data_IF_940250253085
#
_entry.id   IF_940250253085
#
_cell.length_a   1.000
_cell.length_b   1.000
_cell.length_c   1.000
_cell.angle_alpha   90.00
_cell.angle_beta   90.00
_cell.angle_gamma   90.00
#
_symmetry.space_group_name_H-M   'P 1'
#
loop_
_entity.id
_entity.type
_entity.pdbx_description
1 polymer ?
#
# COMPACT_ATOMS: atom_id res chain seq x y z
N UNK A 1 39.71 19.59 -55.03
CA UNK A 1 39.90 18.58 -53.97
C UNK A 1 39.00 18.56 -52.90
N UNK A 2 38.42 17.10 -52.80
CA UNK A 2 37.21 16.80 -52.30
C UNK A 2 37.94 15.97 -51.06
N UNK A 3 37.06 16.31 -49.78
CA UNK A 3 37.78 15.29 -48.47
C UNK A 3 36.78 14.55 -48.27
N UNK A 4 36.86 13.44 -48.49
CA UNK A 4 36.30 12.20 -48.36
C UNK A 4 36.29 12.50 -46.55
N UNK A 5 34.84 12.44 -46.07
CA UNK A 5 34.18 12.61 -44.77
C UNK A 5 34.44 10.96 -44.61
N UNK A 6 35.22 10.10 -43.93
CA UNK A 6 35.79 8.91 -43.29
C UNK A 6 34.23 8.73 -42.12
N UNK A 7 33.07 7.94 -42.11
CA UNK A 7 32.18 7.73 -41.45
C UNK A 7 32.80 6.68 -40.32
N UNK A 8 33.23 6.67 -39.12
CA UNK A 8 33.72 6.43 -38.19
C UNK A 8 32.74 5.02 -38.13
N UNK A 9 33.29 3.68 -37.98
CA UNK A 9 32.14 2.61 -38.22
C UNK A 9 32.36 2.34 -36.97
N UNK A 10 31.18 2.68 -35.87
CA UNK A 10 31.03 2.33 -33.97
C UNK A 10 30.66 1.13 -34.60
N UNK A 11 31.24 -0.07 -33.96
CA UNK A 11 30.59 -1.37 -33.52
C UNK A 11 29.26 -1.02 -32.65
N UNK A 12 28.54 -1.18 -32.95
CA UNK A 12 27.06 -1.43 -32.02
C UNK A 12 27.63 -2.65 -31.47
N UNK A 13 27.72 -2.67 -30.53
CA UNK A 13 27.95 -3.45 -29.17
C UNK A 13 26.22 -4.04 -28.70
N UNK A 14 25.94 -5.10 -29.45
CA UNK A 14 24.80 -6.10 -28.80
C UNK A 14 24.62 -6.40 -27.50
N UNK A 15 24.38 -5.94 -26.68
CA UNK A 15 24.49 -6.47 -25.60
C UNK A 15 23.82 -7.94 -25.60
N UNK A 16 24.36 -8.80 -25.68
CA UNK A 16 23.69 -9.84 -25.97
C UNK A 16 22.54 -9.66 -24.54
N UNK A 17 21.74 -10.43 -24.99
CA UNK A 17 20.42 -10.54 -24.16
C UNK A 17 20.73 -11.71 -23.02
N UNK A 18 20.49 -11.49 -21.70
CA UNK A 18 20.86 -12.45 -21.04
C UNK A 18 19.81 -13.05 -21.35
N UNK A 19 19.91 -14.79 -21.13
CA UNK A 19 19.61 -15.39 -21.25
C UNK A 19 18.24 -15.25 -20.23
N UNK A 20 16.53 -15.70 -20.61
CA UNK A 20 15.19 -15.11 -20.18
C UNK A 20 15.17 -16.30 -18.79
N UNK A 21 16.05 -17.44 -18.37
CA UNK A 21 16.02 -17.64 -17.40
C UNK A 21 16.97 -17.46 -16.53
N UNK A 22 17.86 -16.39 -16.97
CA UNK A 22 19.21 -15.63 -15.80
C UNK A 22 18.48 -14.42 -15.17
N UNK A 23 17.53 -13.96 -16.04
CA UNK A 23 16.50 -12.48 -15.42
C UNK A 23 14.78 -13.06 -14.91
N UNK A 24 14.99 -14.39 -14.22
CA UNK A 24 13.92 -15.37 -13.10
C UNK A 24 15.29 -15.85 -11.96
N UNK A 25 16.06 -16.63 -12.15
CA UNK A 25 16.87 -17.54 -11.21
C UNK A 25 17.91 -16.07 -10.75
N UNK A 26 18.16 -15.57 -10.74
CA UNK A 26 18.51 -14.22 -9.58
C UNK A 26 17.70 -13.60 -8.80
N UNK A 27 17.03 -12.78 -9.13
CA UNK A 27 15.90 -12.34 -8.21
C UNK A 27 15.53 -13.43 -7.18
N UNK A 28 14.49 -14.61 -7.97
CA UNK A 28 14.81 -15.37 -7.01
C UNK A 28 15.60 -16.38 -5.97
N UNK A 29 16.70 -16.33 -6.25
CA UNK A 29 17.90 -16.71 -5.74
C UNK A 29 17.95 -16.21 -4.45
N UNK A 30 18.30 -14.34 -4.42
CA UNK A 30 17.79 -13.52 -3.73
C UNK A 30 16.75 -12.81 -2.89
N UNK A 31 15.34 -13.34 -3.36
CA UNK A 31 14.31 -13.21 -2.27
C UNK A 31 14.07 -14.34 -1.49
N UNK A 32 14.84 -15.62 -2.12
CA UNK A 32 15.08 -17.18 -1.46
C UNK A 32 16.05 -16.64 -0.12
N UNK A 33 17.16 -16.15 -0.03
CA UNK A 33 18.15 -15.56 0.30
C UNK A 33 17.57 -15.00 1.44
N UNK A 34 17.03 -13.84 1.37
CA UNK A 34 16.28 -13.07 2.05
C UNK A 34 15.15 -13.55 3.10
N UNK A 35 14.39 -14.71 2.63
CA UNK A 35 13.74 -15.21 3.28
C UNK A 35 14.15 -16.25 4.50
N UNK A 36 15.20 -16.74 3.93
CA UNK A 36 15.90 -17.73 4.75
C UNK A 36 16.78 -16.86 5.97
N UNK A 37 17.17 -15.46 5.86
CA UNK A 37 18.15 -14.93 6.71
C UNK A 37 16.90 -14.58 7.90
N UNK A 38 16.37 -13.75 6.87
CA UNK A 38 14.50 -13.59 8.00
C UNK A 38 14.36 -14.70 9.18
N UNK A 39 13.38 -16.02 8.82
CA UNK A 39 13.49 -16.80 8.85
C UNK A 39 14.37 -17.59 9.95
N UNK A 40 15.90 -17.25 9.80
CA UNK A 40 16.66 -17.68 10.81
C UNK A 40 16.49 -16.42 12.01
N UNK A 41 16.72 -15.25 11.57
CA UNK A 41 16.89 -14.24 12.85
C UNK A 41 15.35 -13.83 13.73
N UNK A 42 14.41 -14.51 13.60
CA UNK A 42 13.53 -14.62 14.26
C UNK A 42 13.80 -15.62 15.49
N UNK A 43 13.82 -16.94 15.85
CA UNK A 43 14.13 -17.46 17.05
C UNK A 43 14.52 -17.20 18.12
N UNK A 44 15.69 -15.71 18.08
CA UNK A 44 16.65 -15.57 19.10
C UNK A 44 15.94 -14.06 19.37
N UNK A 45 14.83 -13.64 19.13
CA UNK A 45 14.18 -12.30 19.38
C UNK A 45 13.34 -12.53 20.56
N UNK A 46 13.65 -11.82 21.93
CA UNK A 46 13.29 -11.83 22.96
C UNK A 46 12.65 -10.61 23.08
N UNK A 47 10.91 -10.19 23.25
CA UNK A 47 10.18 -9.26 23.42
C UNK A 47 10.63 -8.36 24.80
N UNK A 48 10.63 -9.44 25.53
CA UNK A 48 11.18 -9.06 27.11
C UNK A 48 12.49 -7.78 27.29
N UNK A 49 13.08 -7.61 26.34
CA UNK A 49 14.29 -6.96 26.10
C UNK A 49 14.46 -5.95 25.71
N UNK A 50 13.17 -5.61 24.76
CA UNK A 50 13.02 -4.28 24.47
C UNK A 50 13.20 -3.04 25.19
N UNK A 51 14.16 -2.01 24.53
CA UNK A 51 13.78 -0.43 24.99
C UNK A 51 12.86 0.27 24.26
N UNK A 52 12.77 1.63 24.11
CA UNK A 52 11.81 2.50 23.99
C UNK A 52 11.85 2.86 22.35
N UNK A 53 13.04 2.07 21.97
CA UNK A 53 12.79 1.48 20.23
C UNK A 53 12.23 0.35 19.67
N UNK A 54 11.26 0.05 20.68
CA UNK A 54 10.53 -1.33 20.64
C UNK A 54 10.63 -2.38 20.20
N UNK A 55 10.34 -3.27 19.27
CA UNK A 55 10.76 -4.05 18.40
C UNK A 55 11.87 -4.44 17.68
N UNK A 56 12.75 -3.42 17.44
CA UNK A 56 13.63 -3.02 16.41
C UNK A 56 14.76 -3.26 17.41
N UNK A 57 14.41 -2.73 19.05
CA UNK A 57 16.11 -2.54 19.29
C UNK A 57 16.30 -4.33 20.04
N UNK A 58 15.54 -5.01 19.29
CA UNK A 58 16.21 -6.53 20.20
C UNK A 58 15.83 -7.33 18.52
N UNK A 59 16.12 -6.68 17.49
CA UNK A 59 16.22 -7.51 16.22
C UNK A 59 17.59 -7.53 15.61
N UNK A 60 18.14 -9.12 14.99
CA UNK A 60 19.51 -9.07 15.19
C UNK A 60 20.07 -8.43 14.07
N UNK A 61 21.27 -8.42 13.75
CA UNK A 61 21.57 -7.88 12.52
C UNK A 61 21.43 -8.51 11.26
N UNK A 62 21.03 -9.75 11.76
CA UNK A 62 20.42 -10.95 10.10
C UNK A 62 19.00 -10.46 9.67
N UNK A 63 18.33 -9.94 10.56
CA UNK A 63 16.86 -9.63 10.04
C UNK A 63 17.06 -8.07 8.88
N UNK A 64 18.15 -7.26 9.16
CA UNK A 64 18.31 -6.02 8.62
C UNK A 64 19.10 -6.26 7.42
N UNK A 65 20.11 -7.46 7.41
CA UNK A 65 20.27 -7.80 5.93
C UNK A 65 19.31 -8.38 5.35
N UNK A 66 18.46 -9.41 6.02
CA UNK A 66 17.07 -9.88 5.31
C UNK A 66 16.74 -8.71 4.09
N UNK A 67 16.19 -7.50 4.97
CA UNK A 67 15.52 -6.23 4.31
C UNK A 67 16.64 -5.80 3.15
N UNK A 68 17.53 -5.45 3.55
CA UNK A 68 18.97 -5.03 2.73
C UNK A 68 18.64 -5.98 1.44
N UNK A 69 18.69 -7.39 1.64
CA UNK A 69 19.04 -7.88 0.20
C UNK A 69 17.65 -8.26 -0.83
N UNK A 70 16.59 -7.93 -0.15
CA UNK A 70 15.15 -7.73 -0.49
C UNK A 70 14.92 -6.87 -1.71
N UNK A 71 15.19 -5.23 -0.33
CA UNK A 71 15.53 -4.29 -1.12
C UNK A 71 16.28 -4.11 -2.63
N UNK A 72 17.71 -4.56 -2.26
CA UNK A 72 18.60 -4.81 -3.33
C UNK A 72 17.80 -5.65 -4.72
N UNK A 73 17.62 -6.79 -4.04
CA UNK A 73 16.60 -7.84 -5.04
C UNK A 73 15.64 -6.68 -6.25
N UNK A 74 14.53 -6.13 -5.40
CA UNK A 74 13.30 -5.13 -5.84
C UNK A 74 13.94 -4.55 -6.81
N UNK A 75 15.13 -3.55 -6.40
CA UNK A 75 15.73 -2.65 -7.18
C UNK A 75 16.79 -3.48 -9.08
N UNK A 76 17.03 -4.03 -8.46
CA UNK A 76 17.66 -5.05 -9.28
C UNK A 76 16.55 -5.41 -10.74
N UNK A 77 15.56 -6.02 -9.44
CA UNK A 77 14.20 -6.77 -10.56
C UNK A 77 13.37 -5.50 -11.35
N UNK A 78 13.12 -4.10 -10.84
CA UNK A 78 12.54 -3.38 -11.31
C UNK A 78 12.81 -2.45 -12.32
N UNK A 79 14.13 -2.65 -12.45
CA UNK A 79 14.82 -1.53 -13.59
C UNK A 79 15.57 -2.94 -14.80
N UNK A 80 14.82 -4.36 -14.49
CA UNK A 80 15.41 -4.67 -15.54
C UNK A 80 14.58 -4.23 -16.81
N UNK A 81 15.12 -4.76 -18.58
CA UNK A 81 14.19 -4.40 -19.21
C UNK A 81 13.17 -5.16 -19.39
N UNK A 82 13.29 -6.82 -19.12
CA UNK A 82 11.96 -7.10 -18.82
C UNK A 82 11.35 -8.05 -17.61
N UNK A 83 10.95 -6.92 -17.00
CA UNK A 83 10.60 -6.69 -15.48
C UNK A 83 9.43 -8.07 -15.63
N UNK A 84 9.73 -9.00 -14.70
CA UNK A 84 8.66 -9.57 -14.69
C UNK A 84 7.78 -9.60 -13.25
N UNK A 85 6.81 -9.17 -13.85
CA UNK A 85 5.56 -8.57 -12.43
C UNK A 85 4.96 -9.77 -11.70
N UNK A 86 4.79 -10.96 -12.07
CA UNK A 86 5.14 -12.14 -10.66
C UNK A 86 6.26 -11.99 -9.45
N UNK A 87 7.49 -12.06 -10.22
CA UNK A 87 8.65 -12.11 -9.34
C UNK A 87 8.51 -10.51 -8.70
N UNK A 88 8.23 -9.49 -9.27
CA UNK A 88 7.87 -7.67 -8.34
C UNK A 88 7.12 -7.94 -7.07
N UNK A 89 5.78 -8.80 -7.52
CA UNK A 89 4.90 -9.04 -6.64
C UNK A 89 5.40 -9.83 -5.56
N UNK A 90 6.48 -10.95 -5.73
CA UNK A 90 6.84 -11.57 -4.59
C UNK A 90 7.30 -10.82 -3.85
N UNK A 91 8.65 -10.06 -4.29
CA UNK A 91 9.05 -8.93 -3.10
C UNK A 91 8.15 -8.55 -2.50
N UNK A 92 7.02 -8.04 -3.09
CA UNK A 92 6.26 -6.77 -2.31
C UNK A 92 5.38 -7.74 -1.15
N UNK A 93 5.13 -9.30 -1.35
CA UNK A 93 4.69 -10.29 -0.30
C UNK A 93 5.44 -10.33 0.39
N UNK A 94 6.39 -10.54 0.18
CA UNK A 94 7.63 -10.75 0.76
C UNK A 94 8.21 -9.72 2.29
N UNK A 95 8.15 -8.38 1.64
CA UNK A 95 8.22 -7.78 2.53
C UNK A 95 7.59 -7.41 3.50
N UNK A 96 6.24 -7.38 3.02
CA UNK A 96 4.96 -7.33 3.81
C UNK A 96 4.95 -8.43 4.77
N UNK A 97 5.09 -9.39 4.83
CA UNK A 97 5.29 -10.89 5.45
C UNK A 97 6.53 -10.42 6.63
N UNK A 98 7.79 -9.69 6.09
CA UNK A 98 9.12 -9.78 7.06
C UNK A 98 8.51 -8.71 8.03
N UNK A 99 7.97 -7.16 7.53
CA UNK A 99 7.46 -6.34 8.30
C UNK A 99 6.77 -6.15 9.10
N UNK A 100 5.07 -6.23 8.92
CA UNK A 100 3.86 -6.60 9.55
C UNK A 100 3.89 -8.56 9.97
N UNK A 101 4.48 -9.22 9.24
CA UNK A 101 4.33 -10.58 10.06
C UNK A 101 5.17 -10.61 11.12
N UNK A 102 6.23 -10.05 10.77
CA UNK A 102 7.30 -10.63 12.29
C UNK A 102 6.69 -10.18 13.67
N UNK A 103 6.00 -8.79 13.75
CA UNK A 103 5.47 -8.51 15.28
C UNK A 103 4.77 -9.84 15.64
N UNK A 104 3.43 -10.10 14.79
CA UNK A 104 2.77 -11.19 15.30
C UNK A 104 3.53 -12.53 15.66
N UNK A 105 4.94 -12.79 14.87
CA UNK A 105 5.69 -14.34 14.95
C UNK A 105 6.29 -13.84 16.30
N UNK A 106 7.12 -13.10 16.60
CA UNK A 106 7.61 -12.73 17.90
C UNK A 106 6.81 -12.59 19.05
N UNK A 107 5.81 -11.78 18.79
CA UNK A 107 5.03 -11.07 20.33
C UNK A 107 3.91 -12.68 20.11
N UNK A 108 3.68 -13.57 19.13
CA UNK A 108 2.65 -14.60 19.49
C UNK A 108 1.22 -14.20 19.87
N UNK A 109 0.86 -12.95 20.05
CA UNK A 109 -0.15 -11.91 20.78
C UNK A 109 -0.55 -11.17 19.90
N UNK A 110 -1.94 -10.29 20.20
CA UNK A 110 -2.16 -9.00 19.75
C UNK A 110 -1.24 -7.83 20.65
N UNK A 111 -0.84 -7.20 19.71
CA UNK A 111 -0.06 -5.80 20.21
C UNK A 111 -0.24 -4.59 20.50
N UNK A 112 -1.50 -4.70 19.90
CA UNK A 112 -2.44 -2.71 19.96
C UNK A 112 -3.72 -3.36 21.21
N UNK A 113 -3.68 -2.59 21.95
CA UNK A 113 -4.68 -2.60 23.37
C UNK A 113 -5.74 -2.74 22.52
N UNK A 114 -6.43 -1.90 21.41
CA UNK A 114 -7.52 -1.89 20.53
C UNK A 114 -7.94 -2.93 19.64
N UNK A 115 -6.90 -4.27 19.75
CA UNK A 115 -7.40 -4.68 19.12
C UNK A 115 -7.81 -5.83 19.67
N UNK A 116 -7.86 -5.64 20.92
CA UNK A 116 -8.25 -6.93 22.09
C UNK A 116 -9.82 -6.55 22.43
N UNK A 117 -10.30 -5.27 21.89
CA UNK A 117 -11.11 -5.03 22.45
C UNK A 117 -12.36 -5.08 21.52
N UNK A 118 -11.48 -5.26 19.99
CA UNK A 118 -11.98 -5.62 18.56
C UNK A 118 -12.77 -7.25 18.62
N UNK A 119 -11.41 -7.50 19.22
CA UNK A 119 -11.85 -9.45 19.65
C UNK A 119 -12.98 -9.30 19.98
N UNK A 120 -12.85 -8.94 21.44
CA UNK A 120 -14.05 -8.70 22.26
C UNK A 120 -15.71 -8.16 22.30
N UNK A 121 -15.72 -7.59 21.64
CA UNK A 121 -16.59 -6.75 20.76
C UNK A 121 -16.99 -8.23 19.41
N UNK A 122 -16.28 -8.73 18.76
CA UNK A 122 -16.55 -9.88 18.28
C UNK A 122 -17.07 -11.06 18.94
N UNK A 123 -16.80 -11.48 19.60
CA UNK A 123 -17.08 -12.68 20.91
C UNK A 123 -18.38 -12.07 21.23
N UNK A 124 -18.42 -11.06 22.02
CA UNK A 124 -19.91 -10.70 22.09
C UNK A 124 -20.62 -11.11 20.86
N UNK A 125 -20.94 -10.26 20.09
CA UNK A 125 -21.75 -10.76 19.02
C UNK A 125 -22.05 -12.34 18.57
N UNK A 126 -20.64 -13.14 18.46
CA UNK A 126 -21.13 -14.45 18.54
C UNK A 126 -21.79 -14.79 19.15
N UNK A 127 -21.56 -14.59 20.94
CA UNK A 127 -22.47 -15.17 21.79
C UNK A 127 -23.79 -14.93 22.14
N UNK A 128 -24.20 -13.83 21.72
CA UNK A 128 -25.30 -13.30 22.00
C UNK A 128 -26.03 -12.94 20.65
N UNK A 129 -25.58 -12.92 19.35
CA UNK A 129 -26.26 -13.01 17.99
C UNK A 129 -26.73 -11.96 17.51
N UNK A 130 -26.29 -10.78 18.41
CA UNK A 130 -26.80 -9.16 18.23
C UNK A 130 -25.97 -8.23 18.66
N UNK A 131 -25.95 -6.86 18.53
CA UNK A 131 -25.63 -5.96 19.44
C UNK A 131 -25.79 -5.89 20.31
N UNK A 132 -24.91 -5.40 21.43
CA UNK A 132 -25.64 -4.44 22.72
C UNK A 132 -26.12 -3.30 21.93
N UNK A 133 -27.07 -2.93 22.72
CA UNK A 133 -28.02 -1.55 21.92
C UNK A 133 -27.57 -0.56 23.70
N UNK A 134 -27.75 -1.28 24.62
CA UNK A 134 -27.44 -0.50 26.01
C UNK A 134 -26.26 -0.22 26.30
N UNK A 135 -24.97 -0.42 25.92
CA UNK A 135 -23.16 0.03 26.17
C UNK A 135 -23.21 1.40 25.92
N UNK A 136 -23.00 2.33 27.01
CA UNK A 136 -22.44 3.41 26.92
C UNK A 136 -21.25 3.64 26.75
N UNK A 137 -20.47 2.87 26.73
CA UNK A 137 -18.93 2.79 26.57
C UNK A 137 -18.90 1.81 25.22
N UNK A 138 -18.10 2.96 23.99
CA UNK A 138 -17.58 2.45 22.92
C UNK A 138 -19.30 1.68 22.20
N UNK A 139 -19.98 3.01 22.60
CA UNK A 139 -21.57 2.49 21.88
C UNK A 139 -21.41 2.35 20.04
N UNK A 140 -20.33 3.38 19.58
CA UNK A 140 -20.37 3.48 18.08
C UNK A 140 -20.10 2.13 17.38
N UNK A 141 -19.27 1.22 18.29
CA UNK A 141 -19.07 0.19 17.43
C UNK A 141 -19.90 -0.70 17.56
N UNK A 142 -21.03 -0.67 18.42
CA UNK A 142 -22.13 -1.76 18.64
C UNK A 142 -23.27 -0.32 17.60
N UNK A 143 -23.03 0.59 16.78
CA UNK A 143 -23.71 1.18 15.63
C UNK A 143 -23.70 0.90 14.93
N UNK A 144 -22.27 0.71 14.59
CA UNK A 144 -21.62 1.03 13.54
C UNK A 144 -21.03 -0.97 13.07
N UNK A 145 -21.74 -1.86 13.51
CA UNK A 145 -21.51 -2.80 13.73
C UNK A 145 -20.69 -4.09 12.47
N UNK A 146 -20.47 -3.59 11.27
CA UNK A 146 -20.29 -4.17 10.22
C UNK A 146 -18.87 -4.66 9.86
N UNK A 147 -17.84 -4.40 10.43
CA UNK A 147 -16.85 -4.83 10.80
C UNK A 147 -16.38 -6.44 11.67
N UNK A 148 -17.28 -5.93 12.69
CA UNK A 148 -17.67 -7.02 13.62
C UNK A 148 -18.51 -8.21 13.80
N UNK A 149 -19.57 -8.08 13.21
CA UNK A 149 -20.69 -8.41 12.48
C UNK A 149 -19.89 -9.61 11.30
N UNK A 150 -18.85 -9.13 10.30
CA UNK A 150 -18.55 -10.18 9.85
C UNK A 150 -17.16 -10.39 10.05
N UNK A 151 -16.51 -10.06 10.75
CA UNK A 151 -15.84 -10.90 12.16
C UNK A 151 -15.91 -12.33 12.64
N UNK A 152 -17.63 -12.06 13.78
CA UNK A 152 -18.34 -12.57 13.87
C UNK A 152 -18.27 -14.09 13.13
N UNK A 153 -18.83 -13.47 11.48
CA UNK A 153 -19.67 -14.32 10.91
C UNK A 153 -18.11 -15.29 10.35
N UNK A 154 -17.20 -14.71 10.32
CA UNK A 154 -15.79 -15.51 9.66
C UNK A 154 -15.36 -16.64 9.99
N UNK A 155 -15.45 -16.04 12.02
CA UNK A 155 -14.66 -16.63 13.20
C UNK A 155 -15.92 -18.34 13.33
N UNK A 156 -17.27 -18.17 13.39
CA UNK A 156 -18.37 -18.88 13.55
C UNK A 156 -18.08 -19.95 11.73
N UNK A 157 -17.97 -19.48 10.39
CA UNK A 157 -17.63 -20.42 8.95
C UNK A 157 -16.38 -20.88 9.48
N UNK A 158 -15.61 -20.59 9.89
CA UNK A 158 -14.12 -21.24 9.86
C UNK A 158 -14.04 -22.25 10.94
N UNK A 159 -14.65 -22.08 11.52
CA UNK A 159 -15.13 -23.27 13.33
C UNK A 159 -13.70 -22.91 13.82
N UNK A 160 -13.31 -21.45 14.21
CA UNK A 160 -12.69 -21.52 15.70
C UNK A 160 -13.14 -20.41 16.61
N UNK A 161 -12.86 -20.58 17.95
CA UNK A 161 -13.60 -20.40 18.84
C UNK A 161 -13.32 -19.29 19.52
N UNK A 162 -12.58 -17.98 18.39
CA UNK A 162 -12.81 -16.81 18.77
C UNK A 162 -11.48 -16.02 17.58
N UNK A 163 -12.30 -14.84 17.09
CA UNK A 163 -11.52 -14.01 16.06
C UNK A 163 -10.15 -13.64 16.81
N UNK A 164 -9.54 -13.98 17.84
CA UNK A 164 -8.49 -13.87 18.42
C UNK A 164 -7.26 -15.31 17.49
N UNK A 165 -8.03 -16.46 17.05
CA UNK A 165 -6.73 -17.49 16.26
C UNK A 165 -6.29 -16.24 15.32
N UNK A 166 -6.78 -15.05 14.55
CA UNK A 166 -6.29 -14.68 13.11
C UNK A 166 -6.26 -13.01 13.01
N UNK A 167 -6.64 -12.29 14.36
CA UNK A 167 -6.50 -10.91 14.53
C UNK A 167 -5.17 -10.68 14.80
N UNK A 168 -4.17 -11.34 14.95
CA UNK A 168 -2.81 -11.15 15.25
C UNK A 168 -2.48 -10.82 13.88
N UNK A 169 -2.77 -11.77 12.38
CA UNK A 169 -2.47 -11.69 11.47
C UNK A 169 -2.72 -10.20 10.97
N UNK A 170 -4.15 -9.51 10.84
CA UNK A 170 -4.42 -8.25 10.40
C UNK A 170 -3.54 -7.25 9.95
N UNK A 171 -2.53 -6.93 10.17
CA UNK A 171 -1.77 -6.49 9.46
C UNK A 171 -1.66 -6.84 7.94
N UNK A 172 -0.81 -7.96 8.22
CA UNK A 172 -0.49 -8.56 6.92
C UNK A 172 -1.58 -9.10 6.39
N UNK A 173 -3.08 -9.04 6.53
CA UNK A 173 -4.39 -9.57 5.51
C UNK A 173 -3.99 -7.92 5.23
N UNK A 174 -4.30 -7.27 5.67
CA UNK A 174 -4.83 -5.27 5.33
C UNK A 174 -3.94 -5.08 4.35
N UNK A 175 -2.36 -4.77 4.62
CA UNK A 175 -1.16 -5.04 3.66
C UNK A 175 -1.42 -5.60 2.71
N UNK A 176 -1.95 -6.77 2.22
CA UNK A 176 -1.71 -7.40 1.54
C UNK A 176 -2.98 -7.19 0.41
N UNK A 177 -4.18 -6.81 1.08
CA UNK A 177 -5.22 -6.12 0.20
C UNK A 177 -5.05 -4.91 -0.32
N UNK A 178 -4.68 -4.05 0.26
CA UNK A 178 -3.99 -2.82 0.33
C UNK A 178 -3.22 -2.70 -1.14
N UNK A 179 -2.27 -3.88 -0.95
CA UNK A 179 -1.20 -4.01 -2.06
C UNK A 179 -2.24 -4.22 -3.59
N UNK A 180 -2.94 -5.45 -3.35
CA UNK A 180 -4.16 -4.97 -5.12
C UNK A 180 -4.83 -3.82 -5.49
N UNK A 181 -5.20 -3.06 -4.61
CA UNK A 181 -5.96 -1.80 -4.63
C UNK A 181 -4.93 -0.80 -5.34
N UNK A 182 -3.91 -0.56 -3.88
CA UNK A 182 -2.92 0.15 -4.85
C UNK A 182 -2.45 0.18 -6.41
N UNK A 183 -2.58 -1.33 -6.92
CA UNK A 183 -2.15 -1.70 -7.79
C UNK A 183 -2.98 -0.94 -8.97
N UNK A 184 -4.11 -1.42 -8.57
CA UNK A 184 -5.45 -0.64 -9.57
C UNK A 184 -5.36 0.61 -9.40
N UNK A 185 -5.26 1.47 -8.48
CA UNK A 185 -4.83 2.94 -8.51
C UNK A 185 -3.66 3.61 -8.95
N UNK A 186 -2.57 2.85 -9.13
CA UNK A 186 -1.11 3.00 -9.57
C UNK A 186 -1.32 2.85 -11.57
N UNK A 187 -1.87 2.13 -11.49
CA UNK A 187 -2.30 1.47 -13.37
C UNK A 187 -3.35 2.50 -13.75
N UNK A 188 -4.07 3.12 -12.94
CA UNK A 188 -5.18 4.18 -13.95
C UNK A 188 -4.29 5.29 -13.74
N UNK A 189 -3.08 5.50 -13.11
CA UNK A 189 -2.18 7.25 -13.43
C UNK A 189 -1.87 6.92 -14.26
N UNK A 190 -0.88 5.70 -14.62
CA UNK A 190 0.72 5.61 -14.82
C UNK A 190 0.40 4.38 -16.16
N UNK A 191 1.17 4.60 -17.28
CA UNK A 191 1.51 2.88 -18.01
C UNK A 191 2.46 2.33 -17.86
N UNK A 192 3.54 3.40 -17.39
CA UNK A 192 4.82 2.81 -16.83
C UNK A 192 4.96 2.05 -15.26
N UNK A 193 5.80 0.99 -15.97
CA UNK A 193 5.81 -0.62 -15.31
C UNK A 193 6.91 0.15 -13.62
N UNK A 194 8.06 0.60 -14.29
CA UNK A 194 8.44 1.10 -13.86
C UNK A 194 8.29 2.06 -12.15
N UNK A 195 7.58 2.66 -12.46
CA UNK A 195 6.59 3.99 -11.80
C UNK A 195 5.83 3.31 -11.24
N UNK A 196 4.96 2.65 -11.83
CA UNK A 196 4.11 1.72 -10.71
C UNK A 196 4.76 1.05 -9.46
N UNK A 197 5.16 -0.13 -10.17
CA UNK A 197 6.03 -0.52 -8.50
C UNK A 197 6.95 -0.06 -7.67
N UNK A 198 7.68 1.23 -8.09
CA UNK A 198 8.08 2.16 -7.16
C UNK A 198 7.49 2.72 -6.27
N UNK A 199 6.17 3.31 -7.01
CA UNK A 199 5.23 4.10 -6.51
C UNK A 199 4.65 2.87 -5.04
N UNK A 200 4.45 1.76 -5.38
CA UNK A 200 4.35 0.78 -4.65
C UNK A 200 5.07 0.34 -3.45
N UNK A 201 6.25 0.06 -3.77
CA UNK A 201 7.37 0.03 -2.58
C UNK A 201 7.72 1.45 -2.03
N UNK A 202 7.53 2.55 -2.11
CA UNK A 202 7.67 3.86 -1.54
C UNK A 202 6.76 4.02 -0.54
N UNK A 203 5.26 3.34 -1.16
CA UNK A 203 4.30 3.76 -0.48
C UNK A 203 4.40 2.82 1.18
N UNK A 204 4.71 1.09 0.83
CA UNK A 204 4.95 0.29 1.72
C UNK A 204 6.33 0.36 3.04
N UNK A 205 7.17 1.56 2.16
CA UNK A 205 8.17 1.92 3.08
C UNK A 205 7.65 3.36 3.60
N UNK A 206 6.77 3.89 3.31
CA UNK A 206 6.45 4.85 4.07
C UNK A 206 5.42 4.78 4.95
N UNK A 207 4.65 3.84 4.47
CA UNK A 207 3.57 3.54 6.01
C UNK A 207 4.13 2.75 7.14
N UNK A 208 4.28 4.32 8.04
CA UNK A 208 4.01 4.25 9.36
C UNK A 208 3.32 4.36 10.70
N UNK A 209 2.09 4.32 10.34
CA UNK A 209 1.66 4.91 11.33
C UNK A 209 0.79 3.85 11.72
N UNK A 210 1.05 2.30 11.69
CA UNK A 210 0.83 1.56 12.17
C UNK A 210 -1.05 1.54 12.52
N UNK A 211 -1.77 1.76 11.22
CA UNK A 211 -3.07 1.96 11.35
C UNK A 211 -3.80 0.64 10.79
N UNK A 212 -3.18 -0.40 10.15
CA UNK A 212 -3.26 -1.22 9.47
C UNK A 212 -3.49 -2.78 10.93
N UNK A 213 -3.35 -2.32 11.59
CA UNK A 213 -3.99 -3.50 12.98
C UNK A 213 -5.12 -4.14 13.17
N UNK A 214 -5.89 -5.61 13.42
CA UNK A 214 -7.19 -5.67 13.18
C UNK A 214 -8.26 -5.01 13.69
N UNK A 215 -8.51 -4.01 12.88
CA UNK A 215 -9.64 -2.81 13.22
C UNK A 215 -10.47 -2.49 12.34
N UNK A 216 -11.69 -1.68 12.59
CA UNK A 216 -12.56 -1.15 11.65
C UNK A 216 -11.72 -0.08 10.63
N UNK A 217 -10.89 0.73 11.20
CA UNK A 217 -9.76 1.47 10.43
C UNK A 217 -9.14 1.26 9.53
N UNK A 218 -8.55 0.28 9.75
CA UNK A 218 -8.17 -0.54 8.10
C UNK A 218 -8.47 -0.75 7.50
N UNK A 219 -10.02 -1.59 7.79
CA UNK A 219 -11.35 -2.18 6.79
C UNK A 219 -11.53 -0.97 5.64
N UNK A 220 -11.72 -0.20 6.56
CA UNK A 220 -12.08 1.40 6.24
C UNK A 220 -11.30 1.94 5.00
N UNK A 221 -10.07 1.81 5.54
CA UNK A 221 -8.98 2.53 4.61
C UNK A 221 -8.80 1.45 3.46
N UNK A 222 -8.98 0.22 3.76
CA UNK A 222 -8.96 -0.47 2.54
C UNK A 222 -10.16 -0.16 0.79
N UNK A 223 -11.46 0.22 1.96
CA UNK A 223 -12.27 0.43 1.31
C UNK A 223 -12.21 2.30 0.46
N UNK A 224 -11.89 2.57 1.27
CA UNK A 224 -11.32 4.02 1.08
C UNK A 224 -10.52 4.00 -0.46
N UNK A 225 -9.35 3.29 -0.40
CA UNK A 225 -8.64 2.79 -1.11
C UNK A 225 -9.65 2.05 -3.07
N UNK A 226 -10.03 1.20 -2.61
CA UNK A 226 -11.08 0.86 -3.24
C UNK A 226 -11.71 1.95 -4.32
N UNK A 227 -12.71 2.53 -3.80
CA UNK A 227 -13.42 3.11 -3.98
C UNK A 227 -12.56 4.63 -5.23
N UNK A 228 -11.51 4.93 -4.65
CA UNK A 228 -10.42 5.77 -5.19
C UNK A 228 -10.43 5.01 -6.66
N UNK A 229 -9.92 3.57 -6.26
CA UNK A 229 -9.45 2.90 -7.48
C UNK A 229 -10.51 3.01 -8.73
N UNK A 230 -12.10 2.53 -8.18
CA UNK A 230 -13.08 2.71 -9.48
C UNK A 230 -13.34 4.20 -10.06
N UNK A 231 -13.18 5.17 -8.66
CA UNK A 231 -13.33 6.53 -9.57
C UNK A 231 -12.19 6.57 -10.44
N UNK A 232 -10.99 6.74 -10.17
CA UNK A 232 -9.74 6.72 -11.32
C UNK A 232 -10.20 5.92 -12.09
N UNK A 233 -10.74 4.54 -12.50
CA UNK A 233 -10.82 3.84 -13.59
C UNK A 233 -11.67 3.98 -14.00
N UNK A 234 -13.17 4.36 -14.10
CA UNK A 234 -14.16 4.11 -14.49
C UNK A 234 -14.87 5.90 -15.07
N UNK A 235 -14.27 6.79 -14.00
CA UNK A 235 -15.04 8.10 -13.92
C UNK A 235 -13.94 9.03 -14.80
N UNK A 236 -12.57 8.56 -14.99
CA UNK A 236 -11.38 8.87 -15.98
C UNK A 236 -12.30 8.83 -17.31
N UNK A 237 -12.22 10.04 -18.11
CA UNK A 237 -12.35 10.24 -19.35
C UNK A 237 -11.24 9.45 -20.54
N UNK A 238 -11.77 8.58 -20.76
CA UNK A 238 -11.22 7.59 -21.77
C UNK A 238 -10.16 7.99 -22.72
N UNK A 239 -10.26 9.46 -23.32
CA UNK A 239 -9.82 10.40 -23.78
C UNK A 239 -8.25 11.08 -23.50
N UNK A 240 -7.71 10.72 -22.59
CA UNK A 240 -6.53 11.11 -22.38
C UNK A 240 -4.89 10.48 -22.30
N UNK A 241 -4.49 10.45 -23.66
CA UNK A 241 -3.51 9.41 -24.04
C UNK A 241 -2.15 9.90 -22.54
N UNK A 242 -1.99 8.95 -21.95
CA UNK A 242 -1.19 8.30 -20.78
C UNK A 242 -0.41 9.30 -20.37
N UNK A 243 0.36 9.67 -21.35
CA UNK A 243 1.21 10.90 -21.43
C UNK A 243 1.47 12.52 -21.35
N UNK A 244 0.41 12.82 -21.77
CA UNK A 244 -0.42 14.07 -21.49
C UNK A 244 -1.28 14.14 -19.85
N UNK A 245 -1.62 13.52 -19.57
CA UNK A 245 -2.55 13.35 -17.98
C UNK A 245 -1.32 14.00 -16.87
N UNK A 246 -0.21 13.17 -16.98
CA UNK A 246 0.34 13.63 -15.87
C UNK A 246 1.15 15.31 -15.95
N UNK A 247 1.15 15.55 -17.04
CA UNK A 247 1.50 17.13 -17.79
C UNK A 247 0.08 18.03 -17.29
N UNK A 248 -0.78 17.36 -17.48
CA UNK A 248 -2.05 18.21 -17.06
C UNK A 248 -2.54 18.17 -15.80
N UNK A 249 -2.25 16.82 -14.96
CA UNK A 249 -2.75 16.52 -13.39
C UNK A 249 -1.62 17.48 -12.75
N UNK A 250 -0.52 18.02 -13.30
CA UNK A 250 0.75 18.99 -12.62
C UNK A 250 0.44 20.26 -12.86
N UNK A 251 -0.26 20.19 -13.84
CA UNK A 251 -0.91 21.92 -14.17
C UNK A 251 -2.40 21.64 -13.40
N UNK A 252 -2.43 23.13 -12.46
CA UNK A 252 -3.16 23.21 -11.65
C UNK A 252 -4.32 24.25 -12.35
N UNK A 253 -4.10 24.62 -13.88
CA UNK A 253 -4.72 25.58 -14.95
C UNK A 253 -6.48 25.03 -14.89
N UNK A 254 -6.96 23.93 -14.27
CA UNK A 254 -8.28 23.71 -14.19
C UNK A 254 -9.13 24.51 -13.36
N UNK A 255 -8.26 24.24 -12.21
CA UNK A 255 -8.74 25.04 -10.57
C UNK A 255 -8.39 26.35 -10.55
N UNK A 256 -7.39 27.13 -11.11
CA UNK A 256 -7.10 28.47 -10.90
C UNK A 256 -7.96 29.28 -12.45
N UNK A 257 -8.33 28.38 -13.34
CA UNK A 257 -9.36 28.92 -14.81
C UNK A 257 -10.77 29.00 -13.76
N UNK A 258 -11.09 27.97 -12.90
CA UNK A 258 -12.51 27.88 -12.32
C UNK A 258 -12.57 28.87 -11.16
N UNK A 259 -11.44 29.28 -10.52
CA UNK A 259 -11.29 30.36 -9.71
C UNK A 259 -10.88 31.88 -9.75
N UNK A 260 -10.69 31.71 -11.21
CA UNK A 260 -10.21 32.86 -12.11
C UNK A 260 -11.67 33.66 -12.95
N UNK A 261 -12.23 32.65 -13.22
CA UNK A 261 -14.07 32.61 -13.50
C UNK A 261 -14.80 33.34 -12.59
N UNK A 262 -15.18 32.55 -11.32
CA UNK A 262 -15.50 32.64 -10.26
C UNK A 262 -15.72 34.34 -9.61
N UNK A 263 -13.97 34.88 -9.33
CA UNK A 263 -13.74 35.87 -8.96
C UNK A 263 -13.75 37.17 -9.97
N UNK A 264 -14.01 36.92 -11.29
CA UNK A 264 -14.35 37.73 -12.35
C UNK A 264 -15.93 37.52 -13.23
N UNK A 265 -16.62 37.15 -12.31
CA UNK A 265 -18.06 37.04 -12.06
C UNK A 265 -18.39 37.88 -11.35
N UNK A 266 -17.70 37.71 -9.46
CA UNK A 266 -17.97 38.42 -8.66
C UNK A 266 -17.30 40.04 -8.83
N UNK A 267 -16.65 40.29 -9.39
CA UNK A 267 -16.48 41.57 -10.07
C UNK A 267 -16.90 42.28 -11.09
N UNK A 268 -17.63 41.35 -12.20
CA UNK A 268 -18.36 41.98 -12.84
C UNK A 268 -20.22 42.34 -12.47
N UNK A 269 -20.53 41.33 -11.18
CA UNK A 269 -22.00 42.10 -10.69
C UNK A 269 -21.34 42.86 -9.40
N UNK A 270 -20.43 43.68 -9.30
CA UNK A 270 -20.27 44.97 -8.09
C UNK A 270 -20.58 45.73 -8.91
N UNK A 271 -19.83 45.47 -10.35
CA UNK A 271 -19.63 47.32 -11.44
C UNK A 271 -21.49 47.18 -11.58
N UNK A 272 -21.82 46.54 -11.69
CA UNK A 272 -23.80 46.67 -12.11
C UNK A 272 -24.08 47.34 -10.94
N UNK A 273 -23.93 46.68 -9.59
CA UNK A 273 -24.68 47.21 -8.27
C UNK A 273 -24.45 48.36 -8.27
N UNK A 274 -23.20 49.14 -8.64
CA UNK A 274 -22.62 50.48 -8.22
C UNK A 274 -23.01 51.82 -9.22
N UNK A 275 -23.80 51.61 -10.39
CA UNK A 275 -24.36 52.69 -11.57
C UNK A 275 -26.40 52.53 -11.29
N UNK A 276 -26.68 52.72 -10.08
CA UNK A 276 -27.64 53.03 -10.17
C UNK A 276 -27.48 54.26 -8.73
N UNK A 277 -27.44 54.95 -8.52
CA UNK A 277 -27.72 56.66 -8.23
C UNK A 277 -28.74 57.49 -8.98
N UNK A 278 -30.32 57.05 -8.76
CA UNK A 278 -30.91 58.66 -9.44
C UNK A 278 -30.96 59.60 -8.84
N UNK A 279 -30.61 60.99 -9.30
CA UNK A 279 -30.80 62.41 -9.77
C UNK A 279 -32.11 62.71 -8.66
#
# INVERSE_FOLDING_TARGET
>A
MRIKEMTAFRPVIRAESSPMWQSLLRPLFLISTAAALWAISLPGVDPGNMTDLGLVSVLPATYFAALAVLTLSFGLTVFQEVANTPILLLHMVMYIFMIHGTPQIVYGTLRYSWAWKHVGIIDYIQRHGAVDPTIGILNAYHNWPGFFALGALLTDASGFSSALSFAGWGPVFFNLIDLGALLVIFKALTNDRRLIWLSVWFFFLTSWIGQDYFSPQAMTYFLYLVVLGIVLTWLRSRQMPARQSIKNWLRFDRISGMVYALLQRSSAEEKTSGSTTPA
#
